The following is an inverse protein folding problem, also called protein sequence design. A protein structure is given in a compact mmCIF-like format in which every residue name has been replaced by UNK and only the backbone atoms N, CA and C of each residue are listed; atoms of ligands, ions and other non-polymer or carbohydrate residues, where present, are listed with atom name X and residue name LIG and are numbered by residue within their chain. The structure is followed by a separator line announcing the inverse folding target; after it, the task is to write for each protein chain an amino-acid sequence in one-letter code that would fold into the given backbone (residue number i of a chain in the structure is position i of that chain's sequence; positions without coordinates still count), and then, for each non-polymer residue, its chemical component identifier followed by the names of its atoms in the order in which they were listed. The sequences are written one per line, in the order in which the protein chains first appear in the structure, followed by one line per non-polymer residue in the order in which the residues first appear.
data_IF_137137231654
#
_entry.id   IF_137137231654
#
_cell.length_a   1.000
_cell.length_b   1.000
_cell.length_c   1.000
_cell.angle_alpha   90.00
_cell.angle_beta   90.00
_cell.angle_gamma   90.00
#
_symmetry.space_group_name_H-M   'P 1'
#
loop_
_entity.id
_entity.type
_entity.pdbx_description
1 polymer ?
#
# COMPACT_ATOMS: atom_id res chain seq x y z
N UNK A 1 29.65 -41.90 7.95
CA UNK A 1 28.58 -41.49 8.87
C UNK A 1 28.87 -40.12 8.78
N UNK A 2 27.74 -38.94 8.66
CA UNK A 2 28.00 -37.52 8.69
C UNK A 2 28.07 -37.02 10.09
N UNK A 3 29.03 -36.32 10.79
CA UNK A 3 29.41 -36.07 12.28
C UNK A 3 27.95 -35.04 12.72
N UNK A 4 27.74 -35.23 13.91
CA UNK A 4 26.71 -33.92 14.50
C UNK A 4 26.94 -32.38 14.04
N UNK A 5 28.49 -32.18 13.91
CA UNK A 5 28.44 -30.85 13.67
C UNK A 5 28.86 -30.14 12.48
N UNK A 6 28.58 -31.18 11.06
CA UNK A 6 27.98 -31.27 9.74
C UNK A 6 26.77 -30.60 9.77
N UNK A 7 25.99 -31.46 10.75
CA UNK A 7 24.51 -31.35 10.04
C UNK A 7 24.25 -29.96 10.75
N UNK A 8 24.67 -29.14 11.61
CA UNK A 8 24.36 -28.11 12.70
C UNK A 8 24.75 -26.92 11.71
N UNK A 9 26.01 -27.21 11.20
CA UNK A 9 26.23 -26.18 10.08
C UNK A 9 25.29 -26.10 9.22
N UNK A 10 24.95 -27.19 8.08
CA UNK A 10 24.02 -26.85 7.31
C UNK A 10 22.99 -26.29 7.57
N UNK A 11 22.48 -26.64 8.94
CA UNK A 11 20.47 -26.32 10.03
C UNK A 11 21.26 -24.72 9.49
N UNK A 12 22.31 -24.17 10.35
CA UNK A 12 22.27 -22.71 10.34
C UNK A 12 22.44 -21.84 9.23
N UNK A 13 22.90 -22.70 7.98
CA UNK A 13 23.41 -22.31 7.07
C UNK A 13 21.91 -22.22 6.03
N UNK A 14 20.98 -22.82 5.89
CA UNK A 14 19.63 -22.54 5.63
C UNK A 14 18.68 -21.94 6.41
N UNK A 15 18.88 -21.94 7.74
CA UNK A 15 18.45 -20.83 8.55
C UNK A 15 18.60 -19.43 8.20
N UNK A 16 19.93 -18.85 7.55
CA UNK A 16 20.07 -17.88 6.99
C UNK A 16 19.75 -17.60 5.67
N UNK A 17 19.58 -18.35 4.99
CA UNK A 17 18.86 -18.27 3.64
C UNK A 17 17.74 -17.55 3.77
N UNK A 18 17.03 -18.74 4.64
CA UNK A 18 15.19 -18.89 4.91
C UNK A 18 15.18 -17.07 5.42
N UNK A 19 16.02 -16.96 6.70
CA UNK A 19 16.21 -15.42 7.49
C UNK A 19 15.99 -14.20 6.16
N UNK A 20 17.28 -14.60 5.33
CA UNK A 20 17.61 -13.51 3.98
C UNK A 20 16.15 -13.52 3.25
N UNK A 21 15.54 -15.00 2.99
CA UNK A 21 14.75 -14.52 1.86
C UNK A 21 13.40 -14.16 2.97
N UNK A 22 13.21 -14.49 3.79
CA UNK A 22 11.94 -13.69 4.54
C UNK A 22 12.29 -12.76 4.68
N UNK A 23 13.17 -11.63 5.25
CA UNK A 23 13.53 -10.69 5.47
C UNK A 23 13.43 -9.57 4.05
N UNK A 24 13.75 -10.24 2.45
CA UNK A 24 13.65 -9.74 1.60
C UNK A 24 12.52 -9.71 1.13
N UNK A 25 11.46 -10.08 1.31
CA UNK A 25 10.01 -10.63 0.94
C UNK A 25 9.44 -9.16 2.04
N UNK A 26 9.59 -9.43 3.36
CA UNK A 26 9.38 -8.93 4.28
C UNK A 26 9.37 -7.09 3.55
N UNK A 27 10.29 -6.98 3.36
CA UNK A 27 10.59 -5.29 2.92
C UNK A 27 10.23 -5.24 1.59
N UNK A 28 10.28 -5.88 0.24
CA UNK A 28 9.23 -5.86 -0.53
C UNK A 28 7.91 -5.33 -0.81
N UNK A 29 6.94 -6.20 0.44
CA UNK A 29 5.79 -6.52 0.88
C UNK A 29 5.72 -4.46 1.70
N UNK A 30 6.30 -4.12 2.47
CA UNK A 30 6.29 -2.81 3.44
C UNK A 30 6.34 -2.07 2.08
N UNK A 31 7.37 -1.97 1.00
CA UNK A 31 7.59 -0.57 -0.03
C UNK A 31 6.34 -0.53 -0.44
N UNK A 32 5.73 -1.91 -1.29
CA UNK A 32 4.21 -1.74 -1.87
C UNK A 32 3.09 -1.47 -1.11
N UNK A 33 3.28 -1.31 -0.40
CA UNK A 33 2.10 -0.66 1.12
C UNK A 33 1.97 0.34 0.94
N UNK A 34 3.46 1.37 1.37
CA UNK A 34 3.39 2.34 0.95
C UNK A 34 3.68 3.27 0.18
N UNK A 35 3.81 2.63 -1.24
CA UNK A 35 3.43 2.94 -2.57
C UNK A 35 1.89 3.25 -2.40
N UNK A 36 1.05 2.23 -2.36
CA UNK A 36 -0.62 1.97 -2.25
C UNK A 36 -0.90 3.23 -1.56
N UNK A 37 -0.53 2.94 -0.50
CA UNK A 37 -0.55 4.19 0.57
C UNK A 37 -0.77 5.82 -0.21
N UNK A 38 0.55 6.17 -0.60
CA UNK A 38 0.73 7.25 -1.34
C UNK A 38 -0.16 7.44 -2.30
N UNK A 39 -0.46 6.65 -3.37
CA UNK A 39 -1.12 7.00 -4.55
C UNK A 39 -3.00 7.12 -4.42
N UNK A 40 -3.24 6.92 -3.21
CA UNK A 40 -4.83 7.32 -2.62
C UNK A 40 -5.05 8.58 -3.11
N UNK A 41 -6.48 8.55 -3.46
CA UNK A 41 -6.25 9.20 -4.28
C UNK A 41 -7.27 10.18 -2.37
N UNK A 42 -6.66 11.93 -2.08
CA UNK A 42 -6.78 12.85 -1.63
C UNK A 42 -7.57 13.81 -1.83
N UNK A 43 -8.66 14.52 -1.25
CA UNK A 43 -9.11 15.74 -1.27
C UNK A 43 -8.76 16.44 -2.25
N UNK A 44 -9.79 17.30 -3.10
CA UNK A 44 -9.26 18.10 -3.67
C UNK A 44 -7.74 17.31 -4.63
N UNK A 45 -7.78 15.90 -5.08
CA UNK A 45 -6.98 15.45 -6.23
C UNK A 45 -8.03 15.47 -7.30
N UNK A 46 -7.93 15.79 -8.51
CA UNK A 46 -8.77 15.57 -10.15
C UNK A 46 -8.80 14.17 -10.12
N UNK A 47 -10.50 14.29 -10.56
CA UNK A 47 -11.12 12.53 -10.89
C UNK A 47 -11.59 12.84 -12.47
N UNK A 48 -11.86 11.55 -12.63
CA UNK A 48 -12.35 11.51 -14.26
C UNK A 48 -13.42 11.26 -14.43
N UNK A 49 -14.70 10.31 -13.08
CA UNK A 49 -15.18 9.72 -12.83
C UNK A 49 -16.38 10.17 -12.21
N UNK A 50 -17.27 10.85 -12.78
CA UNK A 50 -18.07 11.84 -11.64
C UNK A 50 -19.03 10.66 -10.86
N UNK A 51 -19.19 10.79 -9.40
CA UNK A 51 -20.53 10.11 -8.57
C UNK A 51 -19.43 8.70 -8.37
N UNK A 52 -18.01 8.46 -8.61
CA UNK A 52 -17.11 8.01 -8.15
C UNK A 52 -16.67 7.86 -7.21
N UNK A 53 -16.76 6.52 -6.40
CA UNK A 53 -16.56 6.98 -4.65
C UNK A 53 -14.71 5.96 -4.39
N UNK A 54 -13.92 6.63 -3.64
CA UNK A 54 -12.88 6.18 -3.41
C UNK A 54 -12.52 6.32 -1.55
N UNK A 55 -11.45 5.56 -0.90
CA UNK A 55 -11.47 5.85 0.02
C UNK A 55 -9.57 6.31 0.08
N UNK A 56 -9.77 7.43 1.06
CA UNK A 56 -8.49 8.08 1.45
C UNK A 56 -7.57 6.92 2.16
N UNK A 57 -6.30 7.90 2.56
CA UNK A 57 -5.44 6.59 3.37
C UNK A 57 -5.72 6.12 4.71
N UNK A 58 -6.75 7.17 5.21
CA UNK A 58 -7.21 6.76 6.73
C UNK A 58 -8.57 6.06 6.65
N UNK A 59 -9.20 5.86 5.49
CA UNK A 59 -10.30 4.83 4.97
C UNK A 59 -11.25 5.86 5.60
N UNK A 60 -11.55 7.17 5.11
CA UNK A 60 -12.49 7.75 4.61
C UNK A 60 -12.71 7.82 3.08
N UNK A 61 -14.26 7.70 3.44
CA UNK A 61 -15.21 7.62 2.23
C UNK A 61 -15.08 9.03 1.25
N UNK A 62 -14.50 9.29 0.01
CA UNK A 62 -14.53 10.21 -0.76
C UNK A 62 -15.49 9.95 -2.39
N UNK A 63 -15.94 11.17 -2.07
CA UNK A 63 -16.66 11.34 -4.04
C UNK A 63 -16.01 11.98 -5.19
N UNK A 64 -16.32 11.51 -6.06
CA UNK A 64 -15.82 12.36 -7.11
C UNK A 64 -17.33 13.62 -7.74
N UNK A 65 -17.10 14.68 -6.99
CA UNK A 65 -18.08 15.65 -7.29
C UNK A 65 -17.43 17.07 -8.12
N UNK A 66 -18.20 17.68 -8.97
CA UNK A 66 -17.48 19.11 -9.84
C UNK A 66 -17.34 20.11 -8.69
N UNK A 67 -16.22 20.42 -8.96
CA UNK A 67 -16.11 21.35 -8.10
C UNK A 67 -16.76 22.85 -8.28
N UNK A 68 -17.00 23.96 -7.59
CA UNK A 68 -17.48 24.85 -7.84
C UNK A 68 -16.90 26.38 -8.26
N UNK A 69 -15.37 26.05 -8.70
CA UNK A 69 -14.57 26.46 -9.28
C UNK A 69 -14.87 26.44 -10.73
N UNK A 70 -15.31 27.08 -12.11
CA UNK A 70 -15.69 27.03 -13.01
C UNK A 70 -14.71 26.53 -13.88
N UNK A 71 -14.14 25.38 -13.62
CA UNK A 71 -13.47 24.42 -14.55
C UNK A 71 -14.39 23.42 -14.67
N UNK A 72 -14.86 22.65 -15.53
CA UNK A 72 -15.21 21.57 -16.16
C UNK A 72 -14.68 19.92 -15.28
N UNK A 73 -13.74 20.49 -14.17
CA UNK A 73 -12.84 19.34 -13.25
C UNK A 73 -13.81 18.91 -11.93
N UNK A 74 -13.83 17.36 -11.53
CA UNK A 74 -14.40 16.37 -10.68
C UNK A 74 -13.02 16.28 -10.06
N UNK A 75 -13.63 16.51 -8.49
CA UNK A 75 -12.00 16.30 -7.43
C UNK A 75 -12.91 16.00 -6.61
N UNK A 76 -12.27 15.09 -5.81
CA UNK A 76 -12.33 14.06 -4.57
C UNK A 76 -12.57 14.94 -3.48
N UNK A 77 -14.13 14.60 -2.42
CA UNK A 77 -14.87 15.37 -1.96
C UNK A 77 -15.32 14.66 -1.17
N UNK A 78 -14.88 14.88 0.19
CA UNK A 78 -15.51 14.11 1.54
C UNK A 78 -17.11 14.64 1.34
N UNK A 79 -18.05 13.18 1.70
CA UNK A 79 -19.60 13.06 1.86
C UNK A 79 -19.95 14.05 2.73
N UNK A 80 -20.53 15.44 2.71
CA UNK A 80 -21.19 16.17 3.62
C UNK A 80 -22.33 15.21 4.68
N UNK A 81 -21.56 14.85 6.06
CA UNK A 81 -22.58 14.67 6.97
C UNK A 81 -21.67 13.32 7.57
N UNK A 82 -20.28 13.44 7.71
CA UNK A 82 -20.01 12.65 8.91
C UNK A 82 -19.32 13.65 9.86
#
# INVERSE_FOLDING_TARGET
MRTTAEKKANRKLGFLRLAMVSSATAIIIAIGMAVAYFNLPAAGHPCSVRNATARDAAGRTMWCNPTMAAGHDAVWQYAPGA
#
